data_IF_248111599508
#
_entry.id   IF_248111599508
#
_cell.length_a   1.000
_cell.length_b   1.000
_cell.length_c   1.000
_cell.angle_alpha   90.00
_cell.angle_beta   90.00
_cell.angle_gamma   90.00
#
_symmetry.space_group_name_H-M   'P 1'
#
loop_
_entity.id
_entity.type
_entity.pdbx_description
1 polymer ?
#
# COMPACT_ATOMS: atom_id res chain seq x y z
N UNK A 1 -0.57 -46.28 8.40
CA UNK A 1 -2.15 -45.90 7.66
C UNK A 1 -2.77 -44.91 8.83
N UNK A 2 -2.17 -44.38 9.71
CA UNK A 2 -2.73 -43.35 10.82
C UNK A 2 -2.12 -42.43 10.99
N UNK A 3 -1.41 -41.32 10.12
CA UNK A 3 -1.02 -40.15 10.39
C UNK A 3 -1.53 -39.00 9.53
N UNK A 4 -2.21 -39.37 8.54
CA UNK A 4 -3.40 -38.89 8.31
C UNK A 4 -4.30 -37.78 8.92
N UNK A 5 -5.22 -38.16 9.57
CA UNK A 5 -6.37 -37.71 10.40
C UNK A 5 -5.95 -36.14 10.82
N UNK A 6 -4.83 -36.19 11.84
CA UNK A 6 -4.81 -35.19 12.49
C UNK A 6 -4.13 -33.90 11.89
N UNK A 7 -3.60 -33.71 11.15
CA UNK A 7 -3.41 -33.08 10.01
C UNK A 7 -4.67 -31.44 9.95
N UNK A 8 -5.99 -32.38 9.44
CA UNK A 8 -6.88 -31.49 8.53
C UNK A 8 -8.24 -31.19 9.85
N UNK A 9 -7.70 -31.81 11.02
CA UNK A 9 -8.59 -31.59 12.31
C UNK A 9 -8.32 -29.75 13.14
N UNK A 10 -6.84 -30.28 13.11
CA UNK A 10 -6.32 -29.03 13.43
C UNK A 10 -6.41 -27.19 12.46
N UNK A 11 -6.45 -28.02 11.22
CA UNK A 11 -6.54 -26.66 10.33
C UNK A 11 -8.14 -26.27 10.44
N UNK A 12 -9.15 -27.06 10.48
CA UNK A 12 -10.43 -26.35 10.54
C UNK A 12 -10.59 -26.17 11.78
N UNK A 13 -9.46 -26.64 13.01
CA UNK A 13 -10.57 -25.97 14.35
C UNK A 13 -9.17 -24.08 14.58
N UNK A 14 -8.40 -23.89 13.82
CA UNK A 14 -7.71 -23.24 13.48
C UNK A 14 -8.44 -22.00 12.85
N UNK A 15 -8.98 -22.25 11.78
CA UNK A 15 -9.79 -21.26 10.85
C UNK A 15 -11.01 -20.87 11.95
N UNK A 16 -11.80 -21.50 12.78
CA UNK A 16 -13.17 -21.44 13.63
C UNK A 16 -12.84 -20.50 14.28
N UNK A 17 -11.31 -20.87 15.23
CA UNK A 17 -11.29 -20.32 16.37
C UNK A 17 -10.91 -18.76 16.16
N UNK A 18 -10.12 -18.43 14.72
CA UNK A 18 -9.57 -17.13 14.29
C UNK A 18 -10.67 -15.90 14.04
N UNK A 19 -12.08 -16.73 13.46
CA UNK A 19 -12.91 -15.66 13.36
C UNK A 19 -13.62 -15.80 14.71
N UNK A 20 -14.16 -16.23 15.07
CA UNK A 20 -14.81 -16.40 16.88
C UNK A 20 -13.90 -14.49 17.44
N UNK A 21 -12.85 -14.95 17.21
CA UNK A 21 -11.92 -13.72 17.65
C UNK A 21 -12.39 -12.26 17.63
N UNK A 22 -12.33 -12.51 15.92
CA UNK A 22 -12.61 -11.10 15.36
C UNK A 22 -14.27 -10.79 15.27
N UNK A 23 -15.01 -11.51 15.88
CA UNK A 23 -16.20 -11.11 15.77
C UNK A 23 -15.95 -10.75 17.47
N UNK A 24 -16.01 -11.12 18.63
CA UNK A 24 -15.27 -10.86 20.06
C UNK A 24 -14.82 -9.10 19.81
N UNK A 25 -13.97 -9.23 19.10
CA UNK A 25 -12.76 -7.97 18.97
C UNK A 25 -13.72 -6.71 18.51
N UNK A 26 -14.98 -7.29 17.89
CA UNK A 26 -15.77 -5.84 17.20
C UNK A 26 -16.84 -5.46 18.04
N UNK A 27 -17.11 -6.69 19.51
CA UNK A 27 -18.15 -6.72 19.98
C UNK A 27 -17.87 -5.78 21.19
N UNK A 28 -16.46 -5.90 21.70
CA UNK A 28 -15.95 -5.40 22.64
C UNK A 28 -15.59 -3.81 22.16
N UNK A 29 -15.00 -3.82 21.10
CA UNK A 29 -14.43 -2.18 20.73
C UNK A 29 -15.78 -1.16 20.60
N UNK A 30 -16.65 -2.11 19.88
CA UNK A 30 -18.43 -1.17 19.78
C UNK A 30 -18.86 -0.66 21.03
N UNK A 31 -18.82 -2.04 22.02
CA UNK A 31 -19.57 -1.92 22.98
C UNK A 31 -18.75 -0.49 24.22
N UNK A 32 -17.29 -0.51 23.73
CA UNK A 32 -16.73 0.35 24.67
C UNK A 32 -16.93 1.88 23.89
N UNK A 33 -16.75 2.27 22.78
CA UNK A 33 -16.97 2.97 22.05
C UNK A 33 -18.41 3.49 22.12
N UNK A 34 -19.06 2.55 21.77
CA UNK A 34 -20.61 3.54 21.66
C UNK A 34 -21.29 3.69 23.38
N UNK A 35 -20.40 3.09 24.29
CA UNK A 35 -20.95 3.03 25.62
C UNK A 35 -22.47 2.16 25.96
N UNK A 36 -22.67 1.45 25.11
CA UNK A 36 -24.01 0.52 25.07
C UNK A 36 -23.39 -0.95 24.82
N UNK A 37 -24.21 -1.51 25.37
CA UNK A 37 -24.32 -2.81 24.97
C UNK A 37 -24.77 -3.56 23.77
N UNK A 38 -24.19 -4.22 23.10
CA UNK A 38 -24.27 -4.49 22.07
C UNK A 38 -24.06 -6.15 21.62
N UNK A 39 -24.95 -6.61 20.99
CA UNK A 39 -25.39 -8.07 20.77
C UNK A 39 -24.75 -7.99 19.12
N UNK A 40 -24.01 -8.93 18.58
CA UNK A 40 -23.15 -9.00 17.36
C UNK A 40 -23.43 -10.55 17.23
N UNK A 41 -24.22 -11.40 16.22
CA UNK A 41 -24.30 -12.81 15.61
C UNK A 41 -23.75 -13.00 14.15
N UNK A 42 -22.84 -13.81 13.80
CA UNK A 42 -22.60 -14.26 12.33
C UNK A 42 -23.84 -14.52 11.95
N UNK A 43 -24.16 -14.59 11.04
CA UNK A 43 -25.67 -14.89 10.54
C UNK A 43 -25.11 -15.20 9.08
N UNK A 44 -26.15 -16.76 8.86
CA UNK A 44 -26.26 -17.38 7.68
C UNK A 44 -27.50 -16.48 6.71
N UNK A 45 -28.39 -16.18 7.15
CA UNK A 45 -29.90 -15.66 6.75
C UNK A 45 -29.77 -15.09 5.55
N UNK A 46 -28.40 -14.20 5.27
CA UNK A 46 -28.37 -13.52 4.00
C UNK A 46 -27.76 -14.64 2.73
N UNK A 47 -27.12 -15.77 3.05
CA UNK A 47 -26.95 -17.00 2.38
C UNK A 47 -27.23 -17.35 1.21
N UNK A 48 -29.24 -17.49 1.72
CA UNK A 48 -30.14 -17.57 0.61
C UNK A 48 -30.65 -16.87 -0.15
N UNK A 49 -30.57 -15.60 -0.01
CA UNK A 49 -30.95 -14.22 -0.81
C UNK A 49 -29.73 -13.40 -1.04
N UNK A 50 -28.78 -14.10 -1.18
CA UNK A 50 -27.68 -13.69 -2.32
C UNK A 50 -26.76 -14.33 -3.12
N UNK A 51 -26.65 -13.78 -3.91
CA UNK A 51 -25.87 -14.62 -5.11
C UNK A 51 -24.61 -15.38 -3.82
N UNK A 52 -24.11 -16.19 -4.89
CA UNK A 52 -22.97 -17.36 -4.11
C UNK A 52 -21.39 -16.29 -3.71
N UNK A 53 -21.19 -15.09 -4.47
CA UNK A 53 -19.97 -14.26 -4.61
C UNK A 53 -20.25 -13.35 -3.10
N UNK A 54 -21.22 -13.25 -2.84
CA UNK A 54 -21.59 -12.41 -1.96
C UNK A 54 -21.23 -13.07 -0.74
N UNK A 55 -20.96 -14.41 -0.85
CA UNK A 55 -20.34 -15.75 0.39
C UNK A 55 -19.14 -15.86 0.70
N UNK A 56 -18.32 -15.96 -0.71
CA UNK A 56 -16.99 -16.02 -0.81
C UNK A 56 -16.30 -14.53 0.17
N UNK A 57 -16.86 -13.49 -0.44
CA UNK A 57 -16.64 -12.18 -0.32
C UNK A 57 -16.28 -11.53 1.52
N UNK A 58 -17.37 -11.54 1.56
CA UNK A 58 -18.04 -10.92 2.72
C UNK A 58 -18.76 -12.20 4.05
N UNK A 59 -18.14 -11.90 5.06
CA UNK A 59 -18.76 -12.57 6.32
C UNK A 59 -19.99 -11.47 6.84
N UNK A 60 -21.06 -12.16 7.23
CA UNK A 60 -21.95 -11.45 7.92
C UNK A 60 -22.35 -11.63 9.11
N UNK A 61 -22.87 -10.32 9.78
CA UNK A 61 -22.89 -10.15 11.21
C UNK A 61 -24.52 -9.06 11.71
N UNK A 62 -25.24 -9.78 11.79
CA UNK A 62 -26.42 -9.21 12.69
C UNK A 62 -26.26 -8.13 13.96
N UNK A 63 -26.60 -6.97 13.99
CA UNK A 63 -26.18 -6.40 15.04
C UNK A 63 -27.34 -5.75 16.16
N UNK A 64 -27.19 -5.67 17.19
CA UNK A 64 -28.26 -5.10 17.79
C UNK A 64 -27.79 -4.21 18.76
N UNK A 65 -28.04 -2.74 18.42
CA UNK A 65 -28.07 -1.54 19.84
C UNK A 65 -28.63 -0.49 19.69
N UNK A 66 -28.97 -0.69 20.99
CA UNK A 66 -30.35 0.31 21.32
C UNK A 66 -31.46 -0.31 20.83
N UNK A 67 -31.71 -1.31 20.68
CA UNK A 67 -32.69 -1.95 20.05
C UNK A 67 -33.07 -1.79 18.35
N UNK A 68 -32.10 -1.12 18.32
CA UNK A 68 -32.07 -0.79 16.70
C UNK A 68 -31.26 -2.09 15.50
N UNK A 69 -31.89 -3.08 14.84
CA UNK A 69 -30.95 -4.18 13.88
C UNK A 69 -30.10 -3.52 12.88
N UNK A 70 -29.17 -4.04 12.67
CA UNK A 70 -28.94 -3.36 11.34
C UNK A 70 -27.75 -4.67 11.09
N UNK A 71 -27.37 -4.78 9.68
CA UNK A 71 -26.08 -5.42 9.52
C UNK A 71 -24.56 -4.66 9.30
N UNK A 72 -23.27 -5.70 9.70
CA UNK A 72 -22.12 -5.40 9.18
C UNK A 72 -22.09 -6.26 8.62
N UNK A 73 -21.17 -5.90 7.84
CA UNK A 73 -20.63 -6.67 6.48
C UNK A 73 -18.80 -6.43 6.58
N UNK A 74 -17.97 -7.62 6.75
CA UNK A 74 -16.86 -7.83 6.78
C UNK A 74 -16.18 -8.26 5.75
N UNK A 75 -15.11 -7.74 4.68
CA UNK A 75 -14.57 -8.05 3.75
C UNK A 75 -13.44 -9.36 4.11
N UNK A 76 -13.39 -10.26 3.49
CA UNK A 76 -12.62 -11.59 3.40
C UNK A 76 -11.05 -11.71 2.89
N UNK A 77 -11.04 -10.29 2.14
CA UNK A 77 -9.94 -10.49 1.41
C UNK A 77 -10.04 -8.55 0.91
N UNK A 78 -9.20 -8.03 0.18
CA UNK A 78 -9.36 -6.74 -0.20
C UNK A 78 -10.82 -6.34 -1.09
N UNK A 79 -10.98 -5.25 -1.22
CA UNK A 79 -12.14 -5.22 -1.81
C UNK A 79 -12.11 -3.71 -2.37
N UNK A 80 -12.21 -3.69 -3.72
CA UNK A 80 -12.35 -2.29 -4.19
C UNK A 80 -13.72 -1.34 -3.96
N UNK A 81 -13.25 -0.39 -3.40
CA UNK A 81 -14.35 0.72 -3.12
C UNK A 81 -15.31 0.86 -3.88
N UNK A 82 -15.11 0.79 -5.12
CA UNK A 82 -16.50 0.61 -5.86
C UNK A 82 -17.55 -0.61 -5.39
N UNK A 83 -16.91 -1.77 -5.82
CA UNK A 83 -17.50 -3.06 -5.27
C UNK A 83 -18.16 -2.94 -3.57
N UNK A 84 -17.28 -2.67 -2.58
CA UNK A 84 -18.01 -2.31 -1.31
C UNK A 84 -19.08 -0.90 -1.73
N UNK A 85 -19.07 -0.16 -2.03
CA UNK A 85 -20.23 0.21 -2.52
C UNK A 85 -21.67 -0.02 -3.24
N UNK A 86 -21.57 -1.12 -3.96
CA UNK A 86 -22.37 -1.60 -4.56
C UNK A 86 -22.66 -3.03 -3.76
N UNK A 87 -22.10 -3.37 -2.67
CA UNK A 87 -22.08 -4.83 -2.45
C UNK A 87 -23.09 -4.33 -1.42
N UNK A 88 -22.79 -3.33 -0.64
CA UNK A 88 -23.50 -2.72 0.12
C UNK A 88 -24.57 -2.42 0.36
N UNK A 89 -25.25 -1.62 -0.92
CA UNK A 89 -25.93 -1.00 -1.39
C UNK A 89 -27.10 -2.43 -1.51
N UNK A 90 -26.95 -3.69 -2.09
CA UNK A 90 -27.48 -4.55 -2.60
C UNK A 90 -27.80 -5.28 -1.24
N UNK A 91 -26.58 -5.34 -0.39
CA UNK A 91 -27.02 -6.41 0.83
C UNK A 91 -27.92 -5.42 1.82
N UNK A 92 -28.38 -4.18 1.92
CA UNK A 92 -28.74 -3.32 2.49
C UNK A 92 -30.56 -3.25 2.06
N UNK A 93 -30.16 -3.77 0.53
CA UNK A 93 -31.83 -3.63 0.02
C UNK A 93 -32.38 -5.14 0.50
N UNK A 94 -31.39 -6.13 0.22
CA UNK A 94 -32.29 -7.33 0.39
C UNK A 94 -32.24 -7.73 1.87
N UNK A 95 -31.44 -7.22 3.10
CA UNK A 95 -31.45 -7.22 4.05
C UNK A 95 -32.85 -6.69 4.65
N UNK A 96 -33.50 -5.51 4.14
CA UNK A 96 -34.46 -4.73 5.31
C UNK A 96 -34.11 -4.25 5.81
N UNK A 97 -32.72 -3.52 6.12
CA UNK A 97 -31.68 -3.79 7.29
C UNK A 97 -31.00 -2.56 7.34
N UNK A 98 -30.51 -0.90 7.74
CA UNK A 98 -29.46 -0.49 7.21
C UNK A 98 -27.86 -1.41 7.12
N UNK A 99 -26.69 -1.25 6.42
CA UNK A 99 -25.70 -1.97 6.31
C UNK A 99 -24.36 -1.12 6.81
N UNK A 100 -23.67 -1.57 7.65
CA UNK A 100 -22.12 -0.69 7.67
C UNK A 100 -21.11 -2.07 7.54
N UNK A 101 -19.73 -1.10 6.89
CA UNK A 101 -18.65 -1.93 6.44
C UNK A 101 -17.77 -2.00 7.65
N UNK A 102 -17.64 -3.11 8.44
CA UNK A 102 -16.62 -3.32 9.14
C UNK A 102 -14.86 -3.70 8.67
N UNK A 103 -14.17 -3.10 8.88
CA UNK A 103 -12.96 -2.80 8.43
C UNK A 103 -11.53 -3.13 9.22
N UNK A 104 -11.24 -4.20 9.27
CA UNK A 104 -9.87 -3.95 10.34
C UNK A 104 -8.86 -3.15 9.74
N UNK A 105 -8.20 -2.78 8.46
CA UNK A 105 -7.34 -1.91 8.21
C UNK A 105 -7.97 -0.99 6.89
N UNK A 106 -8.21 0.44 6.89
CA UNK A 106 -8.53 0.95 5.47
C UNK A 106 -7.61 2.19 5.21
N UNK A 107 -7.38 2.99 4.16
CA UNK A 107 -6.37 3.33 3.08
C UNK A 107 -7.63 5.04 4.23
N UNK A 108 -6.27 5.82 4.26
CA UNK A 108 -7.30 7.08 4.42
C UNK A 108 -8.11 7.43 3.20
N UNK A 109 -7.44 7.37 2.05
CA UNK A 109 -8.37 7.74 0.98
C UNK A 109 -9.93 6.86 1.15
N UNK A 110 -9.91 5.99 1.25
CA UNK A 110 -11.26 5.45 1.71
C UNK A 110 -12.55 5.39 2.28
N UNK A 111 -11.55 6.21 3.61
CA UNK A 111 -12.35 6.90 4.80
C UNK A 111 -12.81 7.65 4.32
N UNK A 112 -12.03 8.48 3.55
CA UNK A 112 -12.78 10.04 3.60
C UNK A 112 -13.48 10.00 2.74
N UNK A 113 -13.45 8.86 1.40
CA UNK A 113 -14.63 8.67 0.57
C UNK A 113 -16.21 8.06 0.99
N UNK A 114 -15.77 7.14 1.86
CA UNK A 114 -17.08 6.72 2.87
C UNK A 114 -17.73 7.94 3.61
N UNK A 115 -16.93 8.57 4.31
CA UNK A 115 -17.33 9.74 5.11
C UNK A 115 -18.40 10.44 4.00
N UNK A 116 -17.57 11.18 2.88
CA UNK A 116 -17.97 12.58 1.93
C UNK A 116 -19.56 11.50 1.67
N UNK A 117 -19.58 10.30 1.60
CA UNK A 117 -20.44 9.42 0.91
C UNK A 117 -21.89 9.27 1.62
N UNK A 118 -21.40 9.30 2.85
CA UNK A 118 -22.21 8.96 4.47
C UNK A 118 -22.65 7.47 4.16
N UNK A 119 -21.47 6.60 4.04
CA UNK A 119 -21.46 5.39 3.93
C UNK A 119 -21.09 4.97 5.35
N UNK A 120 -22.15 4.33 6.18
CA UNK A 120 -21.99 3.44 7.61
C UNK A 120 -20.78 2.74 7.34
N UNK A 121 -19.83 3.07 8.23
CA UNK A 121 -18.54 2.15 8.34
C UNK A 121 -17.92 2.11 9.86
N UNK A 122 -17.27 1.04 10.31
CA UNK A 122 -17.06 0.93 11.21
C UNK A 122 -15.07 0.38 10.95
N UNK A 123 -13.77 1.37 11.60
CA UNK A 123 -12.58 0.83 11.31
C UNK A 123 -12.30 0.31 12.83
N UNK A 124 -11.72 -0.36 12.98
CA UNK A 124 -11.65 -1.53 14.09
C UNK A 124 -10.33 -0.17 15.04
N UNK A 125 -10.61 0.28 16.24
CA UNK A 125 -9.78 1.05 16.69
C UNK A 125 -9.33 2.24 16.27
N UNK A 126 -10.30 2.90 15.14
CA UNK A 126 -9.78 4.31 14.48
C UNK A 126 -11.09 5.23 14.22
N UNK A 127 -12.42 4.52 13.86
CA UNK A 127 -13.37 5.34 13.42
C UNK A 127 -14.56 4.33 13.41
N UNK A 128 -16.08 5.16 14.19
CA UNK A 128 -17.17 4.13 13.99
C UNK A 128 -18.10 5.26 13.55
N UNK A 129 -18.53 5.56 12.02
CA UNK A 129 -19.33 6.13 11.22
C UNK A 129 -21.02 5.85 11.27
N UNK A 130 -21.97 5.68 11.94
CA UNK A 130 -23.08 5.15 12.10
C UNK A 130 -24.06 6.13 11.67
N UNK A 131 -24.46 6.55 10.66
CA UNK A 131 -25.53 7.88 10.91
C UNK A 131 -26.70 7.76 10.89
N UNK A 132 -27.25 5.89 10.83
CA UNK A 132 -28.60 5.66 11.07
C UNK A 132 -28.99 5.25 12.75
N UNK A 133 -27.81 5.69 13.24
CA UNK A 133 -28.03 5.53 14.62
C UNK A 133 -27.50 6.88 15.67
N UNK A 134 -27.28 7.67 15.10
CA UNK A 134 -26.41 9.14 15.44
C UNK A 134 -25.11 9.04 15.77
N UNK A 135 -24.16 8.31 15.51
CA UNK A 135 -22.64 8.65 16.05
C UNK A 135 -21.95 8.94 14.90
N UNK A 136 -21.18 9.48 15.19
CA UNK A 136 -20.06 9.77 14.90
C UNK A 136 -18.71 9.64 15.26
N UNK A 137 -17.79 9.06 15.39
CA UNK A 137 -17.06 8.71 16.54
C UNK A 137 -15.66 8.55 15.78
N UNK A 138 -14.84 9.26 15.94
CA UNK A 138 -13.05 8.69 15.60
C UNK A 138 -12.33 9.61 17.02
N UNK A 139 -10.94 8.86 17.00
CA UNK A 139 -9.93 9.35 17.35
C UNK A 139 -9.29 10.28 17.46
N UNK A 140 -9.54 11.32 17.86
CA UNK A 140 -8.86 12.66 18.40
C UNK A 140 -7.20 12.44 17.79
N UNK A 141 -6.57 11.53 18.21
CA UNK A 141 -5.15 11.42 17.41
C UNK A 141 -5.04 10.95 16.36
N UNK A 142 -6.30 10.29 15.39
CA UNK A 142 -5.73 10.54 14.00
C UNK A 142 -5.03 11.37 13.12
N UNK A 143 -3.94 10.54 13.05
CA UNK A 143 -3.27 11.69 12.03
C UNK A 143 -3.57 11.81 10.58
N UNK A 144 -3.52 13.55 9.98
CA UNK A 144 -3.94 13.77 8.72
C UNK A 144 -3.21 13.51 7.83
N UNK A 145 -3.18 12.45 6.88
CA UNK A 145 -2.16 12.38 5.91
C UNK A 145 -2.86 12.88 4.67
N UNK A 146 -1.79 13.45 4.24
CA UNK A 146 -2.15 14.47 2.80
C UNK A 146 -1.99 13.46 1.52
N UNK A 147 -3.46 13.81 0.89
CA UNK A 147 -2.93 13.00 -0.31
C UNK A 147 -2.53 13.13 -1.45
N UNK A 148 -2.00 11.76 -1.75
CA UNK A 148 -0.80 10.96 -2.28
C UNK A 148 -1.31 11.03 -3.90
N UNK A 149 -1.23 11.68 -5.10
CA UNK A 149 -1.03 11.27 -6.19
C UNK A 149 -0.10 10.13 -6.95
N UNK A 150 1.20 10.55 -6.86
CA UNK A 150 2.37 10.17 -7.11
C UNK A 150 3.26 10.37 -5.72
N UNK A 151 3.81 9.16 -5.52
CA UNK A 151 4.91 9.15 -4.44
C UNK A 151 5.86 10.10 -4.41
N UNK A 152 6.60 10.57 -3.68
CA UNK A 152 8.05 11.23 -4.25
C UNK A 152 9.22 10.08 -3.91
N UNK A 153 10.20 10.69 -4.78
CA UNK A 153 11.61 10.00 -5.26
C UNK A 153 12.07 9.73 -3.61
N UNK A 154 11.75 9.84 -2.48
CA UNK A 154 12.41 9.58 -1.51
C UNK A 154 11.56 8.43 -1.07
N UNK A 155 10.05 8.46 -0.99
CA UNK A 155 9.29 6.91 -0.75
C UNK A 155 9.73 5.71 -2.24
N UNK A 156 9.68 6.46 -2.92
CA UNK A 156 10.04 5.65 -4.03
C UNK A 156 11.20 4.68 -3.80
N UNK A 157 12.16 5.31 -3.52
CA UNK A 157 13.71 4.74 -3.10
C UNK A 157 13.69 3.73 -1.88
N UNK A 158 12.52 4.23 -0.71
CA UNK A 158 12.65 3.64 0.58
C UNK A 158 11.45 2.04 0.18
N UNK A 159 10.90 1.94 -0.81
CA UNK A 159 10.04 1.08 -1.29
C UNK A 159 10.80 0.03 -1.71
N UNK A 160 11.66 0.24 -2.61
CA UNK A 160 12.75 -0.42 -3.75
C UNK A 160 13.59 -0.83 -3.15
N UNK A 161 14.82 -0.03 -1.99
CA UNK A 161 15.43 -0.58 -1.04
C UNK A 161 14.89 -1.49 -0.18
N UNK A 162 13.73 -1.49 0.46
CA UNK A 162 12.58 -2.42 1.46
C UNK A 162 12.50 -4.03 0.71
N UNK A 163 12.13 -3.87 -1.12
CA UNK A 163 12.29 -5.10 -1.54
C UNK A 163 13.09 -5.66 -2.13
N UNK A 164 14.23 -4.84 -2.16
CA UNK A 164 15.63 -5.82 -2.73
C UNK A 164 16.30 -6.12 -1.43
N UNK A 165 16.21 -5.39 -0.24
CA UNK A 165 16.89 -6.12 1.04
C UNK A 165 16.21 -6.52 2.08
N UNK A 166 14.77 -7.18 1.39
CA UNK A 166 13.93 -8.06 2.23
C UNK A 166 13.44 -7.47 3.62
N UNK A 167 12.95 -6.10 3.88
CA UNK A 167 12.98 -5.60 5.40
C UNK A 167 11.76 -6.42 5.68
N UNK A 168 12.51 -6.57 6.80
CA UNK A 168 11.06 -6.94 8.22
C UNK A 168 11.06 -6.69 9.27
N UNK A 169 9.89 -5.87 9.35
CA UNK A 169 9.88 -5.68 11.09
C UNK A 169 10.50 -3.85 11.02
N UNK A 170 11.15 -3.72 9.66
CA UNK A 170 11.73 -1.81 9.72
C UNK A 170 11.00 -1.08 10.17
N UNK A 171 12.00 -0.64 11.33
CA UNK A 171 11.06 0.73 11.88
C UNK A 171 11.48 2.19 11.49
N UNK A 172 11.05 2.86 11.74
CA UNK A 172 11.33 4.39 11.19
C UNK A 172 12.80 4.81 11.06
N UNK A 173 13.20 4.49 12.54
CA UNK A 173 14.76 4.82 12.88
C UNK A 173 15.69 3.93 12.20
N UNK A 174 15.48 2.50 11.73
CA UNK A 174 15.93 2.11 11.01
C UNK A 174 16.27 2.14 9.84
N UNK A 175 15.27 2.50 9.72
CA UNK A 175 15.03 2.66 7.51
C UNK A 175 15.83 4.35 7.71
N UNK A 176 15.80 5.39 8.39
CA UNK A 176 15.93 6.50 8.50
C UNK A 176 18.07 6.10 8.40
N UNK A 177 18.32 5.58 9.33
CA UNK A 177 19.36 4.38 8.93
C UNK A 177 20.17 4.36 8.07
N UNK A 178 19.71 3.25 7.28
CA UNK A 178 19.76 2.59 6.50
C UNK A 178 19.89 3.60 5.09
N UNK A 179 19.00 4.58 4.70
CA UNK A 179 18.67 5.27 3.29
C UNK A 179 19.69 6.80 3.79
N UNK A 180 20.23 7.05 5.09
CA UNK A 180 20.93 8.04 5.39
C UNK A 180 20.33 9.10 5.15
N UNK A 181 18.70 9.49 5.75
CA UNK A 181 17.86 10.63 5.52
C UNK A 181 17.37 10.98 7.10
N UNK A 182 16.90 11.83 7.57
CA UNK A 182 15.86 12.14 8.91
C UNK A 182 14.94 11.31 9.11
N UNK A 183 14.77 11.26 10.15
CA UNK A 183 13.66 9.91 10.86
C UNK A 183 12.29 10.98 10.31
N UNK A 184 12.32 12.21 10.54
CA UNK A 184 10.93 12.87 9.81
C UNK A 184 10.50 12.78 8.34
N UNK A 185 11.47 13.08 7.54
CA UNK A 185 12.23 12.48 6.12
C UNK A 185 11.29 11.10 5.81
N UNK A 186 11.79 9.55 6.61
CA UNK A 186 10.77 8.35 6.72
C UNK A 186 9.56 8.45 7.08
N UNK A 187 9.17 9.07 8.19
CA UNK A 187 7.86 9.37 8.86
C UNK A 187 7.01 10.07 7.74
N UNK A 188 7.00 10.89 6.86
CA UNK A 188 6.44 11.17 5.99
C UNK A 188 6.51 10.30 4.73
N UNK A 189 7.56 9.07 4.21
CA UNK A 189 7.52 8.27 3.30
C UNK A 189 6.66 7.24 4.12
N UNK A 190 6.27 6.88 5.22
CA UNK A 190 5.30 6.05 6.05
C UNK A 190 4.05 6.65 5.60
N UNK A 191 3.71 7.80 5.33
CA UNK A 191 2.80 8.72 5.46
C UNK A 191 2.32 8.15 4.01
N UNK A 192 3.05 8.54 3.10
CA UNK A 192 2.69 8.08 1.47
C UNK A 192 2.40 6.64 1.90
N UNK A 193 2.96 5.55 1.96
CA UNK A 193 2.65 4.71 1.55
C UNK A 193 1.32 4.07 2.52
N UNK A 194 1.11 4.40 3.83
CA UNK A 194 0.21 4.23 4.68
C UNK A 194 -1.38 4.83 3.65
N UNK A 195 -1.32 6.16 3.18
CA UNK A 195 -2.45 6.83 2.30
C UNK A 195 -2.35 5.66 0.85
N UNK A 196 -1.63 5.02 0.51
CA UNK A 196 -1.69 4.71 -0.54
C UNK A 196 -2.20 2.80 -0.32
N UNK A 197 -2.71 2.62 1.08
CA UNK A 197 -3.03 1.31 1.36
C UNK A 197 -2.17 0.45 1.04
N UNK A 198 -0.92 0.65 0.43
CA UNK A 198 0.13 -0.74 0.44
C UNK A 198 0.45 -1.59 1.49
N UNK A 199 0.26 -3.42 0.94
CA UNK A 199 0.68 -3.95 2.10
C UNK A 199 2.22 -4.35 2.32
N UNK A 200 2.90 -3.50 3.02
CA UNK A 200 4.26 -3.27 3.82
C UNK A 200 4.25 -2.54 4.66
N UNK A 201 3.06 -1.50 5.31
CA UNK A 201 3.00 -0.89 6.34
C UNK A 201 2.21 -1.74 7.49
N UNK A 202 3.12 -2.16 8.99
CA UNK A 202 2.17 -2.63 9.72
C UNK A 202 2.54 -1.91 11.31
N UNK A 203 1.87 -2.28 12.34
CA UNK A 203 2.04 -1.76 13.48
C UNK A 203 2.73 -2.70 14.25
N UNK A 204 4.15 -2.59 15.09
CA UNK A 204 4.18 -3.29 16.41
C UNK A 204 4.12 -2.51 17.58
N UNK A 205 3.34 -3.15 18.46
CA UNK A 205 3.06 -1.77 19.18
C UNK A 205 2.40 -0.77 18.83
N UNK A 206 3.52 0.27 19.20
CA UNK A 206 3.41 1.66 18.98
C UNK A 206 3.67 2.07 17.75
N UNK A 207 4.82 1.07 17.01
CA UNK A 207 5.58 1.80 16.04
C UNK A 207 5.30 0.99 14.76
N UNK A 208 5.49 1.92 13.46
CA UNK A 208 4.82 2.09 12.55
C UNK A 208 6.44 0.79 11.87
N UNK A 209 6.22 0.03 11.04
CA UNK A 209 7.04 -0.93 10.47
C UNK A 209 7.01 -1.22 9.08
N UNK A 210 8.02 -1.59 8.49
CA UNK A 210 7.95 -2.03 7.34
C UNK A 210 8.38 -3.23 7.07
N UNK A 211 7.45 -3.97 6.82
CA UNK A 211 7.78 -5.55 6.32
C UNK A 211 7.43 -5.83 5.10
N UNK A 212 8.12 -6.00 4.21
CA UNK A 212 7.94 -6.73 2.61
C UNK A 212 7.39 -8.42 2.54
N UNK A 213 6.29 -8.55 1.89
CA UNK A 213 5.62 -9.89 1.77
C UNK A 213 6.42 -10.82 1.26
N UNK A 214 6.72 -12.01 1.11
CA UNK A 214 7.14 -12.92 -0.04
C UNK A 214 6.98 -13.17 -0.98
N UNK A 215 5.41 -12.54 -1.40
CA UNK A 215 5.18 -12.67 -3.15
C UNK A 215 5.36 -10.83 -3.30
N UNK A 216 6.00 -10.57 -3.74
CA UNK A 216 6.20 -8.66 -3.96
C UNK A 216 5.04 -8.53 -5.27
N UNK A 217 4.58 -9.40 -6.14
CA UNK A 217 4.25 -9.13 -7.30
C UNK A 217 2.75 -8.41 -6.92
N UNK A 218 2.13 -8.86 -5.67
CA UNK A 218 0.92 -7.85 -5.46
C UNK A 218 1.50 -6.24 -5.07
N UNK A 219 2.59 -6.83 -4.18
CA UNK A 219 2.92 -4.76 -3.83
C UNK A 219 3.44 -4.48 -5.33
N UNK A 220 4.26 -5.00 -6.38
CA UNK A 220 4.52 -3.76 -7.44
C UNK A 220 3.53 -3.48 -8.01
N UNK A 221 1.92 -4.63 -8.91
CA UNK A 221 0.98 -4.09 -9.25
C UNK A 221 0.26 -2.98 -8.26
N UNK A 222 0.35 -3.34 -7.03
CA UNK A 222 -0.75 -1.98 -6.41
C UNK A 222 0.37 -0.68 -6.34
N UNK A 223 1.65 -0.73 -6.40
CA UNK A 223 2.72 1.09 -7.01
C UNK A 223 2.75 1.02 -8.16
N UNK A 224 2.39 0.15 -9.15
CA UNK A 224 3.53 1.13 -10.31
C UNK A 224 2.79 2.13 -11.05
N UNK A 225 1.39 2.26 -10.61
CA UNK A 225 0.14 3.62 -10.99
C UNK A 225 0.67 5.00 -10.58
N UNK A 226 1.39 4.52 -9.40
CA UNK A 226 1.73 6.17 -8.27
C UNK A 226 3.30 6.23 -8.28
N UNK A 227 4.20 5.46 -9.15
CA UNK A 227 5.37 5.81 -9.17
C UNK A 227 6.14 7.23 -10.31
N UNK A 228 7.22 7.71 -9.80
CA UNK A 228 7.27 9.05 -10.43
C UNK A 228 8.44 8.37 -11.67
N UNK A 229 8.65 8.93 -12.68
CA UNK A 229 9.43 8.77 -13.44
C UNK A 229 11.01 8.94 -12.92
N UNK A 230 11.57 8.37 -12.82
CA UNK A 230 13.02 8.55 -11.37
C UNK A 230 13.84 9.74 -12.81
N UNK A 231 13.37 9.76 -14.01
CA UNK A 231 14.49 10.66 -14.71
C UNK A 231 13.93 12.07 -14.33
N UNK A 232 15.08 13.15 -14.08
CA UNK A 232 14.58 14.37 -13.87
C UNK A 232 14.55 15.01 -15.16
N UNK A 233 15.80 14.81 -15.97
CA UNK A 233 16.20 15.90 -16.83
C UNK A 233 17.15 14.53 -17.85
N UNK A 234 17.08 14.97 -18.95
CA UNK A 234 17.55 14.16 -19.88
C UNK A 234 18.88 15.39 -21.07
N UNK A 235 20.10 15.02 -21.07
CA UNK A 235 20.82 15.95 -21.54
C UNK A 235 21.90 15.58 -22.79
N UNK A 236 21.64 15.38 -23.98
CA UNK A 236 22.08 14.89 -24.84
C UNK A 236 23.36 15.97 -25.79
N UNK A 237 24.52 14.92 -25.60
CA UNK A 237 25.95 16.24 -25.65
C UNK A 237 25.87 15.36 -27.15
N UNK A 238 27.25 16.44 -27.67
CA UNK A 238 27.97 16.25 -28.60
C UNK A 238 28.85 15.40 -28.58
N UNK A 239 29.61 15.72 -27.17
CA UNK A 239 31.21 14.87 -26.90
C UNK A 239 30.99 14.05 -26.58
N UNK A 240 31.68 12.60 -26.63
CA UNK A 240 31.13 11.29 -25.90
C UNK A 240 32.15 11.48 -24.96
N UNK A 241 31.58 11.24 -24.23
CA UNK A 241 31.99 11.05 -22.48
C UNK A 241 31.64 10.20 -21.35
N UNK A 242 32.56 9.16 -20.71
CA UNK A 242 32.36 8.39 -20.12
C UNK A 242 32.43 8.46 -18.86
N UNK A 243 31.50 8.25 -17.96
CA UNK A 243 30.86 8.48 -17.15
C UNK A 243 30.50 6.75 -16.47
N UNK A 244 30.66 6.77 -14.96
CA UNK A 244 30.68 5.28 -14.15
C UNK A 244 29.30 4.58 -14.01
N UNK A 245 28.29 5.29 -14.27
CA UNK A 245 26.71 4.66 -14.20
C UNK A 245 26.12 4.97 -15.37
N UNK A 246 25.92 3.87 -15.81
CA UNK A 246 25.75 3.25 -17.25
C UNK A 246 23.97 3.21 -16.77
N UNK A 247 22.85 4.17 -17.76
CA UNK A 247 21.83 3.99 -18.00
C UNK A 247 20.84 3.47 -19.09
N UNK A 248 19.69 3.47 -18.57
CA UNK A 248 18.56 2.98 -20.03
C UNK A 248 19.14 1.49 -20.41
N UNK A 249 18.69 1.70 -21.99
CA UNK A 249 19.49 0.48 -22.96
C UNK A 249 20.52 0.33 -22.19
N UNK A 250 21.87 1.22 -22.55
CA UNK A 250 23.22 1.09 -22.68
C UNK A 250 23.26 0.33 -20.84
N UNK A 251 22.61 0.33 -20.04
CA UNK A 251 22.72 -0.69 -18.81
C UNK A 251 21.85 -1.76 -19.12
N UNK A 252 20.77 -1.92 -19.76
CA UNK A 252 20.03 -3.60 -19.89
C UNK A 252 20.94 -4.48 -20.84
N UNK A 253 21.71 -3.52 -21.71
CA UNK A 253 22.42 -4.73 -22.35
C UNK A 253 23.38 -5.69 -21.63
N UNK A 254 23.86 -4.82 -20.45
CA UNK A 254 24.41 -5.56 -19.75
C UNK A 254 23.87 -7.14 -19.07
N UNK A 255 22.58 -6.88 -18.84
CA UNK A 255 21.85 -7.87 -18.09
C UNK A 255 21.34 -8.82 -19.26
N UNK A 256 21.10 -8.15 -20.31
CA UNK A 256 20.09 -8.97 -21.60
C UNK A 256 21.11 -8.88 -22.74
N UNK A 257 19.96 -9.69 -23.81
CA UNK A 257 20.60 -10.11 -25.12
C UNK A 257 20.47 -8.77 -25.72
N UNK A 258 19.47 -7.75 -25.39
CA UNK A 258 19.64 -6.34 -26.34
C UNK A 258 20.63 -5.86 -26.66
N UNK A 259 20.95 -5.22 -28.13
CA UNK A 259 21.90 -4.48 -28.71
C UNK A 259 21.30 -2.88 -27.54
N UNK A 260 23.15 -2.19 -27.27
CA UNK A 260 22.70 -1.08 -27.23
C UNK A 260 22.47 0.03 -28.44
N UNK A 261 22.12 1.06 -27.80
CA UNK A 261 22.30 2.25 -29.00
C UNK A 261 23.65 2.98 -29.36
N UNK A 262 23.69 3.72 -30.49
CA UNK A 262 24.34 4.08 -31.05
C UNK A 262 25.05 5.27 -30.38
N UNK A 263 25.03 5.80 -29.19
CA UNK A 263 25.61 6.78 -27.85
C UNK A 263 25.14 6.00 -27.07
N UNK A 264 26.11 5.91 -25.60
CA UNK A 264 25.98 5.79 -24.49
C UNK A 264 25.22 5.92 -23.58
N UNK A 265 24.51 5.72 -22.82
CA UNK A 265 23.36 6.53 -21.81
C UNK A 265 23.80 6.41 -20.39
N UNK A 266 23.91 7.45 -20.07
CA UNK A 266 24.76 7.49 -18.50
C UNK A 266 23.55 8.45 -17.28
N UNK A 267 23.52 7.68 -16.14
CA UNK A 267 22.78 8.26 -15.15
C UNK A 267 23.86 9.64 -14.43
N UNK A 268 23.37 10.18 -13.75
CA UNK A 268 24.07 11.28 -12.68
C UNK A 268 22.79 11.86 -11.78
N UNK A 269 23.70 11.95 -10.76
CA UNK A 269 22.64 12.85 -9.60
C UNK A 269 22.93 14.13 -10.37
N UNK A 270 22.04 15.32 -9.45
CA UNK A 270 21.88 16.64 -9.58
C UNK A 270 23.38 17.38 -9.09
N UNK A 271 24.15 16.61 -8.17
CA UNK A 271 25.21 16.96 -7.89
C UNK A 271 26.21 16.82 -8.58
N UNK A 272 26.66 15.93 -9.32
CA UNK A 272 27.07 15.91 -10.86
C UNK A 272 27.27 16.28 -11.46
N UNK A 273 25.85 16.60 -12.10
CA UNK A 273 25.70 17.12 -13.03
C UNK A 273 26.30 18.97 -12.83
N UNK A 274 26.25 19.15 -11.65
CA UNK A 274 27.00 20.88 -11.54
C UNK A 274 28.64 20.45 -11.36
N UNK A 275 28.60 19.30 -10.63
CA UNK A 275 30.18 19.16 -11.22
C UNK A 275 30.91 19.08 -11.92
N UNK A 276 30.32 18.42 -13.02
CA UNK A 276 30.99 17.89 -14.46
C UNK A 276 30.30 19.39 -15.45
N UNK A 277 29.67 19.81 -15.20
CA UNK A 277 29.45 21.26 -16.04
C UNK A 277 28.19 20.91 -16.77
N UNK A 278 28.18 19.83 -16.67
CA UNK A 278 26.74 18.95 -17.85
C UNK A 278 26.00 20.19 -18.55
N UNK A 279 25.56 21.06 -18.17
CA UNK A 279 24.34 22.29 -18.63
C UNK A 279 25.44 23.15 -19.27
N UNK A 280 27.06 23.16 -19.27
CA UNK A 280 27.79 23.81 -20.07
C UNK A 280 28.44 23.20 -21.13
N UNK A 281 27.82 22.12 -21.29
CA UNK A 281 28.33 21.46 -22.29
C UNK A 281 28.05 21.42 -24.04
N UNK A 282 28.20 21.50 -24.94
CA UNK A 282 27.52 21.61 -26.25
C UNK A 282 26.51 20.24 -26.31
N UNK A 283 24.95 21.06 -26.16
CA UNK A 283 24.07 19.69 -26.24
C UNK A 283 24.12 19.66 -27.89
N UNK A 284 23.45 18.58 -28.45
CA UNK A 284 23.21 18.03 -29.43
C UNK A 284 21.80 18.60 -29.84
N UNK A 285 21.61 19.02 -31.35
CA UNK A 285 20.70 19.51 -31.54
C UNK A 285 19.71 18.22 -32.35
N UNK A 286 18.24 18.41 -33.44
CA UNK A 286 17.72 17.46 -33.53
C UNK A 286 18.19 17.16 -35.27
N UNK A 287 18.80 16.25 -35.62
CA UNK A 287 19.12 15.67 -36.63
C UNK A 287 21.40 15.46 -36.65
N UNK A 288 21.40 15.91 -35.46
CA UNK A 288 22.81 16.12 -35.64
C UNK A 288 23.40 14.59 -34.14
N UNK A 289 24.32 14.36 -34.47
CA UNK A 289 25.30 13.11 -34.27
C UNK A 289 24.58 13.44 -32.57
N UNK A 290 24.65 11.97 -32.02
CA UNK A 290 24.69 12.23 -30.56
C UNK A 290 26.15 11.64 -30.06
N UNK A 291 26.44 12.32 -29.20
CA UNK A 291 28.02 10.94 -28.27
C UNK A 291 27.64 11.01 -27.28
N UNK A 292 27.01 11.18 -26.45
CA UNK A 292 26.55 10.33 -25.38
C UNK A 292 25.06 10.94 -24.93
N UNK A 293 24.32 10.45 -23.82
CA UNK A 293 23.22 11.12 -23.40
C UNK A 293 23.33 10.95 -21.76
N UNK A 294 23.05 11.93 -20.85
CA UNK A 294 23.33 12.02 -19.35
C UNK A 294 21.76 12.33 -18.74
N UNK A 295 21.57 11.21 -18.08
CA UNK A 295 20.14 11.44 -17.28
C UNK A 295 20.09 11.85 -15.86
N UNK A 296 19.84 13.04 -15.18
CA UNK A 296 19.81 13.42 -13.95
C UNK A 296 18.31 12.74 -13.16
N UNK A 297 19.05 12.13 -12.40
CA UNK A 297 17.55 10.99 -11.75
C UNK A 297 17.55 11.68 -10.03
N UNK A 298 16.31 11.70 -10.16
CA UNK A 298 15.96 12.24 -8.27
C UNK A 298 16.36 11.17 -7.41
N UNK A 299 17.10 9.84 -7.71
CA UNK A 299 17.57 9.53 -6.77
C UNK A 299 18.34 7.83 -7.02
N UNK A 300 19.39 7.38 -6.56
CA UNK A 300 20.15 6.34 -6.54
C UNK A 300 20.08 5.75 -5.27
N UNK A 301 19.96 4.40 -5.49
CA UNK A 301 20.33 3.31 -4.81
C UNK A 301 21.21 2.84 -5.07
N UNK A 302 21.95 2.48 -4.09
CA UNK A 302 23.41 2.12 -4.21
C UNK A 302 23.13 0.61 -3.03
N UNK A 303 23.54 -0.86 -3.85
CA UNK A 303 23.34 -1.63 -3.42
C UNK A 303 24.70 -2.34 -2.99
N UNK A 304 25.25 -2.46 -1.50
CA UNK A 304 26.86 -2.97 -1.20
C UNK A 304 26.66 -4.59 -1.91
N UNK A 305 27.58 -4.66 -2.71
CA UNK A 305 28.04 -6.00 -3.12
C UNK A 305 27.26 -6.70 -4.38
N UNK A 306 26.85 -5.93 -5.06
CA UNK A 306 26.31 -6.05 -6.36
C UNK A 306 27.36 -5.98 -7.68
N UNK A 307 28.44 -6.29 -8.21
CA UNK A 307 29.51 -6.06 -8.86
C UNK A 307 29.23 -6.14 -10.69
N UNK A 308 27.83 -5.12 -10.74
CA UNK A 308 27.09 -5.19 -11.69
C UNK A 308 26.08 -4.05 -11.27
N UNK A 309 26.33 -3.13 -12.11
CA UNK A 309 25.08 -1.84 -11.86
C UNK A 309 23.87 -2.36 -12.08
N UNK A 310 22.96 -1.80 -11.27
CA UNK A 310 21.51 -1.85 -11.48
C UNK A 310 20.90 -0.96 -12.33
N UNK A 311 20.20 -1.57 -13.25
CA UNK A 311 20.06 -0.55 -14.72
C UNK A 311 18.66 0.18 -13.87
N UNK A 312 18.32 0.80 -13.76
CA UNK A 312 16.91 1.90 -12.95
C UNK A 312 16.41 2.64 -14.52
#
# INVERSE_FOLDING_TARGET
MKVWYKCGILKLQHKKSYNFKIGDNMKDYLERTLRQNVIIEETQYLNDKLPLAFRGRYIFYKVETNSVFWIAIQPKSDVSLVMLRKDRATIERVAGLNCAIFLNKTSFYIKEKLLEEGIPFIIYGKQVYLPFIGYLLSNKNEREIAPVHLISYLTQKVIFVAIYEKWENVTVSVAAEKIGVSKMSISRCFDEIEYLNVDILDMKGKARVITVPRDTKMLWDGIQGVLRNPVIARYELKDDIILEKRAGITALCEYSLLSDNEYPTYAVTKKEIAQLGIKKMKQSHTGEKIGCVVLELGYFIDFENRGVEDPL
#
